data_IF_619657643254
#
_entry.id   IF_619657643254
#
_cell.length_a   1.000
_cell.length_b   1.000
_cell.length_c   1.000
_cell.angle_alpha   90.00
_cell.angle_beta   90.00
_cell.angle_gamma   90.00
#
_symmetry.space_group_name_H-M   'P 1'
#
loop_
_entity.id
_entity.type
_entity.pdbx_description
1 polymer ?
#
# COMPACT_ATOMS: atom_id res chain seq x y z
N UNK A 1 -0.75 2.57 15.39
CA UNK A 1 -1.11 1.52 15.11
C UNK A 1 -2.72 1.11 14.69
N UNK A 2 -3.61 2.08 15.09
CA UNK A 2 -5.34 2.06 14.89
C UNK A 2 -5.01 2.43 13.46
N UNK A 3 -4.30 3.94 12.64
CA UNK A 3 -4.33 4.10 12.00
C UNK A 3 -3.70 3.33 10.33
N UNK A 4 -2.62 2.47 11.25
CA UNK A 4 -2.33 1.46 9.60
C UNK A 4 -3.10 0.35 9.56
N UNK A 5 -3.73 0.20 10.28
CA UNK A 5 -4.53 -0.86 10.44
C UNK A 5 -6.24 -0.36 9.40
N UNK A 6 -6.27 1.03 9.75
CA UNK A 6 -7.65 1.07 9.12
C UNK A 6 -7.38 1.39 7.57
N UNK A 7 -6.13 2.01 7.17
CA UNK A 7 -5.35 2.68 6.16
C UNK A 7 -5.43 0.90 5.46
N UNK A 8 -5.29 -0.47 5.86
CA UNK A 8 -4.99 -1.13 4.60
C UNK A 8 -6.16 -1.69 4.90
N UNK A 9 -6.94 -1.67 5.70
CA UNK A 9 -8.58 -2.39 5.32
C UNK A 9 -9.31 -1.63 4.26
N UNK A 10 -8.85 -0.66 4.32
CA UNK A 10 -9.56 0.95 3.18
C UNK A 10 -8.88 0.21 1.68
N UNK A 11 -7.43 0.16 1.77
CA UNK A 11 -7.02 -0.59 0.57
C UNK A 11 -7.58 -1.45 -0.03
N UNK A 12 -7.78 -2.79 1.26
CA UNK A 12 -7.70 -3.78 0.83
C UNK A 12 -9.06 -3.93 0.32
N UNK A 13 -10.33 -3.26 1.07
CA UNK A 13 -11.66 -2.72 0.80
C UNK A 13 -12.05 -2.04 -0.93
N UNK A 14 -11.44 -1.23 -0.95
CA UNK A 14 -11.32 -0.60 -2.49
C UNK A 14 -10.79 -1.37 -3.46
N UNK A 15 -9.86 -2.65 -3.26
CA UNK A 15 -9.29 -3.06 -4.49
C UNK A 15 -10.85 -4.45 -4.61
N UNK A 16 -11.23 -4.80 -3.25
CA UNK A 16 -12.31 -6.19 -3.58
C UNK A 16 -13.64 -5.36 -4.29
N UNK A 17 -13.98 -4.15 -3.63
CA UNK A 17 -15.02 -3.72 -4.58
C UNK A 17 -14.75 -3.07 -5.80
N UNK A 18 -13.51 -2.73 -6.43
CA UNK A 18 -13.31 -2.59 -7.93
C UNK A 18 -13.39 -3.97 -8.67
N UNK A 19 -13.44 -5.12 -8.02
CA UNK A 19 -13.74 -6.38 -8.63
C UNK A 19 -15.36 -6.77 -8.69
N UNK A 20 -15.74 -6.13 -7.99
CA UNK A 20 -17.12 -6.24 -7.88
C UNK A 20 -18.09 -5.15 -8.70
N UNK A 21 -17.31 -4.16 -8.84
CA UNK A 21 -17.79 -2.86 -9.84
C UNK A 21 -17.37 -3.61 -11.85
N UNK A 22 -15.76 -4.42 -11.82
CA UNK A 22 -15.62 -5.20 -13.14
C UNK A 22 -16.57 -6.06 -13.12
N UNK A 23 -17.35 -6.57 -12.55
CA UNK A 23 -18.53 -7.85 -12.70
C UNK A 23 -19.81 -7.24 -13.08
N UNK A 24 -20.13 -5.94 -12.32
CA UNK A 24 -21.08 -5.88 -12.58
C UNK A 24 -21.33 -4.48 -13.67
N UNK A 25 -20.25 -4.58 -14.44
CA UNK A 25 -19.82 -3.50 -15.44
C UNK A 25 -20.04 -2.05 -15.34
N UNK A 26 -19.68 -1.87 -14.16
CA UNK A 26 -20.20 -0.60 -13.18
C UNK A 26 -18.32 0.68 -13.56
N UNK A 27 -18.75 1.67 -13.54
CA UNK A 27 -17.73 2.81 -13.20
C UNK A 27 -16.60 2.23 -11.77
N UNK A 28 -15.56 1.92 -13.10
CA UNK A 28 -13.74 1.41 -12.22
C UNK A 28 -13.62 2.31 -11.36
N UNK A 29 -12.97 2.04 -10.51
CA UNK A 29 -12.15 3.13 -9.77
C UNK A 29 -10.68 3.52 -10.18
N UNK A 30 -10.57 4.87 -10.52
CA UNK A 30 -9.24 5.42 -11.37
C UNK A 30 -8.36 4.84 -10.60
N UNK A 31 -6.89 4.55 -11.04
CA UNK A 31 -5.94 4.04 -10.52
C UNK A 31 -5.22 4.95 -9.69
N UNK A 32 -5.35 6.19 -9.88
CA UNK A 32 -4.85 7.49 -9.16
C UNK A 32 -5.20 6.99 -7.52
N UNK A 33 -6.53 7.08 -7.29
CA UNK A 33 -7.42 6.78 -6.09
C UNK A 33 -6.51 5.71 -5.33
N UNK A 34 -6.41 4.17 -5.83
CA UNK A 34 -5.45 3.04 -5.51
C UNK A 34 -4.24 3.03 -5.12
N UNK A 35 -3.28 4.51 -6.20
CA UNK A 35 -2.03 4.88 -5.45
C UNK A 35 -2.14 5.47 -4.36
N UNK A 36 -2.99 6.51 -4.23
CA UNK A 36 -3.15 7.23 -2.80
C UNK A 36 -3.27 6.66 -1.56
N UNK A 37 -4.14 5.55 -1.86
CA UNK A 37 -4.34 4.92 -0.56
C UNK A 37 -3.66 4.04 -0.27
N UNK A 38 -2.41 3.32 -1.34
CA UNK A 38 -0.97 2.64 -0.97
C UNK A 38 0.17 3.53 -1.08
N UNK A 39 0.47 4.96 -1.46
CA UNK A 39 1.23 6.06 -0.60
C UNK A 39 0.71 6.45 0.92
N UNK A 40 -0.66 6.36 1.12
CA UNK A 40 -0.87 6.85 2.25
C UNK A 40 -0.53 5.57 3.46
N UNK A 41 -0.37 4.42 3.34
CA UNK A 41 0.23 3.13 3.77
C UNK A 41 -0.54 2.46 3.92
N UNK A 42 -1.56 2.45 3.16
CA UNK A 42 -2.70 1.06 2.65
C UNK A 42 -1.99 0.10 1.68
N UNK A 43 -0.45 0.32 1.05
CA UNK A 43 0.23 -0.55 0.34
C UNK A 43 -0.08 -1.95 0.63
N UNK A 44 0.66 -2.71 2.23
CA UNK A 44 0.22 -3.86 2.19
C UNK A 44 -1.17 -4.35 2.04
N UNK A 45 -2.41 -3.72 2.42
CA UNK A 45 -3.34 -4.11 2.05
C UNK A 45 -4.45 -3.95 0.77
N UNK A 46 -3.70 -3.03 0.15
CA UNK A 46 -3.94 -3.05 -1.35
C UNK A 46 -3.07 -4.04 -1.95
N UNK A 47 -1.99 -4.11 -1.98
CA UNK A 47 -0.87 -5.41 -2.37
C UNK A 47 -2.18 -6.81 -2.16
N UNK A 48 -2.27 -7.14 -0.94
CA UNK A 48 -3.08 -8.42 -0.61
C UNK A 48 -4.49 -8.12 -1.57
N UNK A 49 -5.44 -7.29 -1.46
CA UNK A 49 -6.54 -6.90 -2.44
C UNK A 49 -6.00 -7.22 -3.70
N UNK A 50 -5.07 -7.17 -4.12
CA UNK A 50 -4.73 -6.83 -5.64
C UNK A 50 -4.66 -8.49 -5.89
N UNK A 51 -3.78 -8.94 -4.72
CA UNK A 51 -3.58 -10.68 -5.36
C UNK A 51 -4.80 -12.06 -4.77
N UNK A 52 -5.75 -11.00 -4.00
CA UNK A 52 -6.91 -11.72 -4.22
C UNK A 52 -7.95 -11.50 -5.07
N UNK A 53 -8.02 -10.54 -5.19
CA UNK A 53 -8.77 -10.07 -6.31
C UNK A 53 -8.51 -10.50 -7.87
N UNK A 54 -7.20 -10.98 -7.92
CA UNK A 54 -6.30 -11.27 -9.01
C UNK A 54 -6.86 -9.87 -10.91
N UNK A 55 -7.30 -9.21 -9.76
CA UNK A 55 -7.48 -8.02 -10.87
C UNK A 55 -6.24 -6.81 -10.88
N UNK A 56 -6.05 -6.37 -12.22
CA UNK A 56 -5.25 -5.71 -13.04
C UNK A 56 -3.82 -6.33 -12.75
N UNK A 57 -3.55 -7.58 -12.59
CA UNK A 57 -2.02 -8.10 -12.46
C UNK A 57 -0.87 -8.42 -13.97
N UNK A 58 -1.82 -7.46 -14.93
CA UNK A 58 -1.36 -7.38 -16.37
C UNK A 58 -0.87 -6.30 -16.69
N UNK A 59 -1.26 -5.53 -15.83
CA UNK A 59 -0.42 -3.74 -15.96
C UNK A 59 1.29 -3.75 -15.66
N UNK A 60 1.23 -3.34 -16.38
CA UNK A 60 2.94 -3.13 -15.64
C UNK A 60 3.11 -2.07 -14.81
N UNK A 61 1.68 -0.96 -14.67
CA UNK A 61 2.20 0.04 -14.22
C UNK A 61 1.78 -0.29 -12.50
N UNK A 62 0.54 -1.39 -12.52
CA UNK A 62 0.28 -2.08 -11.16
C UNK A 62 1.39 -3.21 -10.54
N UNK A 63 1.71 -4.07 -11.84
CA UNK A 63 2.69 -4.94 -10.94
C UNK A 63 4.27 -4.33 -10.40
N UNK A 64 4.86 -3.33 -10.69
CA UNK A 64 5.82 -2.21 -10.70
C UNK A 64 5.76 -1.21 -9.85
N UNK A 65 4.24 -0.58 -9.34
CA UNK A 65 4.11 0.26 -8.49
C UNK A 65 3.71 -0.09 -7.24
N UNK A 66 2.67 -1.36 -7.17
CA UNK A 66 2.19 -1.93 -5.58
C UNK A 66 3.41 -2.58 -4.90
N UNK A 67 4.50 -3.75 -5.66
CA UNK A 67 5.72 -3.79 -4.73
C UNK A 67 6.44 -2.80 -4.38
N UNK A 68 6.88 -1.78 -5.23
CA UNK A 68 7.85 -0.91 -4.94
C UNK A 68 7.01 0.06 -4.00
N UNK A 69 6.04 0.41 -3.64
CA UNK A 69 5.48 1.25 -2.51
C UNK A 69 5.48 0.25 -1.21
N UNK A 70 5.41 -0.78 -1.97
CA UNK A 70 5.38 -1.71 -0.84
C UNK A 70 6.45 -2.00 0.12
N UNK A 71 7.25 -2.41 -0.42
CA UNK A 71 9.10 -2.32 -0.33
C UNK A 71 9.31 -0.47 0.74
N UNK A 72 8.92 0.49 0.01
CA UNK A 72 9.37 1.76 0.63
C UNK A 72 8.33 1.55 1.53
N UNK A 73 7.07 1.76 1.58
CA UNK A 73 6.22 1.20 3.04
C UNK A 73 7.02 0.16 3.94
N UNK A 74 7.41 -0.71 3.85
CA UNK A 74 8.38 -1.78 4.71
C UNK A 74 9.14 -1.31 5.33
N UNK A 75 10.47 -0.24 4.21
CA UNK A 75 11.41 0.18 4.87
C UNK A 75 11.16 1.42 5.86
N UNK A 76 10.00 2.12 5.53
CA UNK A 76 9.75 3.45 6.27
C UNK A 76 9.23 3.28 7.61
N UNK A 77 7.31 2.92 6.75
CA UNK A 77 6.20 3.04 7.55
C UNK A 77 6.69 2.05 8.67
N UNK A 78 6.63 0.59 8.65
CA UNK A 78 7.14 -0.38 9.23
C UNK A 78 7.99 -0.10 10.65
N UNK A 79 9.09 -0.19 10.85
CA UNK A 79 9.94 0.67 11.07
C UNK A 79 10.28 1.95 12.11
N UNK A 80 9.26 2.66 11.36
CA UNK A 80 8.68 3.98 12.10
C UNK A 80 7.61 3.42 13.31
N UNK A 81 6.74 2.63 12.40
CA UNK A 81 5.66 2.31 13.29
C UNK A 81 6.39 1.48 14.88
N UNK A 82 7.16 0.58 14.90
CA UNK A 82 7.41 0.19 15.45
C UNK A 82 8.10 0.55 16.50
N UNK A 83 9.43 1.31 16.15
CA UNK A 83 10.68 2.09 17.00
C UNK A 83 10.26 3.09 17.58
N UNK A 84 9.59 4.09 16.71
CA UNK A 84 8.79 5.12 16.87
C UNK A 84 10.31 6.28 16.22
N UNK A 85 9.29 7.10 15.97
CA UNK A 85 10.17 8.63 14.97
C UNK A 85 11.63 9.00 15.35
N UNK A 86 11.69 9.26 16.66
CA UNK A 86 13.05 9.48 17.27
C UNK A 86 14.32 8.32 16.89
N UNK A 87 13.75 6.58 17.59
CA UNK A 87 14.89 5.64 17.22
C UNK A 87 15.04 5.18 15.94
N UNK A 88 14.11 5.89 14.99
CA UNK A 88 14.19 5.24 14.03
C UNK A 88 15.15 6.36 12.46
N UNK A 89 14.82 7.75 13.43
CA UNK A 89 16.15 8.90 12.55
C UNK A 89 17.36 8.61 12.79
N UNK A 90 17.71 8.62 14.32
CA UNK A 90 19.22 8.15 15.04
C UNK A 90 19.50 6.78 14.14
N UNK A 91 18.64 5.60 13.88
CA UNK A 91 19.35 4.72 12.94
C UNK A 91 19.45 4.43 11.42
N UNK A 92 18.90 5.81 11.02
CA UNK A 92 19.74 5.98 9.73
C UNK A 92 20.43 6.97 9.44
N UNK A 93 20.59 8.21 10.36
CA UNK A 93 21.64 8.67 10.94
C UNK A 93 22.63 8.05 10.87
N UNK A 94 23.25 6.99 11.60
CA UNK A 94 23.94 6.23 12.26
C UNK A 94 24.44 5.46 10.97
N UNK A 95 23.49 5.01 10.06
CA UNK A 95 24.21 4.11 9.12
C UNK A 95 24.57 4.90 8.21
N UNK A 96 24.05 6.36 8.18
CA UNK A 96 24.76 7.04 6.81
C UNK A 96 26.15 7.54 7.16
N UNK A 97 26.43 7.51 8.42
CA UNK A 97 28.01 8.18 9.02
C UNK A 97 28.51 7.22 9.81
N UNK A 98 28.53 6.03 9.12
CA UNK A 98 29.08 4.84 9.61
C UNK A 98 29.96 4.27 8.76
#
# INVERSE_FOLDING_TARGET
MVYLLAINIAGFSQMVYDKKQAKASQRRIPEKQLFLVAALGGALGSFIGMQVARHKTKHWTFIIAIPFLFVVNLAILYPMAIFGIESWITYIIHFLTA
#
